data_IF_316696871538
#
_entry.id   IF_316696871538
#
_cell.length_a   1.000
_cell.length_b   1.000
_cell.length_c   1.000
_cell.angle_alpha   90.00
_cell.angle_beta   90.00
_cell.angle_gamma   90.00
#
_symmetry.space_group_name_H-M   'P 1'
#
loop_
_entity.id
_entity.type
_entity.pdbx_description
1 polymer ?
#
# COMPACT_ATOMS: atom_id res chain seq x y z
N UNK A 1 28.58 -65.03 -18.01
CA UNK A 1 28.20 -63.07 -18.05
C UNK A 1 28.14 -62.93 -16.28
N UNK A 2 29.19 -62.28 -15.60
CA UNK A 2 29.42 -61.97 -14.67
C UNK A 2 28.32 -60.67 -14.43
N UNK A 3 27.51 -60.32 -13.68
CA UNK A 3 26.80 -59.28 -13.78
C UNK A 3 27.93 -58.54 -12.56
N UNK A 4 28.38 -57.40 -12.82
CA UNK A 4 29.43 -56.43 -12.19
C UNK A 4 28.96 -56.16 -10.67
N UNK A 5 28.42 -56.29 -9.83
CA UNK A 5 27.69 -56.39 -8.69
C UNK A 5 27.75 -54.89 -8.07
N UNK A 6 29.56 -54.31 -8.61
CA UNK A 6 30.21 -53.11 -7.71
C UNK A 6 29.25 -52.07 -8.63
N UNK A 7 29.66 -52.32 -9.88
CA UNK A 7 28.91 -50.91 -10.82
C UNK A 7 27.11 -50.68 -10.65
N UNK A 8 27.11 -52.06 -10.70
CA UNK A 8 24.99 -52.31 -9.75
C UNK A 8 24.84 -51.79 -8.44
N UNK A 9 25.78 -52.13 -7.54
CA UNK A 9 25.39 -51.23 -6.01
C UNK A 9 25.91 -49.55 -6.04
N UNK A 10 26.71 -49.14 -7.25
CA UNK A 10 27.18 -47.66 -7.32
C UNK A 10 25.76 -47.30 -8.16
N UNK A 11 25.16 -47.79 -9.02
CA UNK A 11 24.34 -46.93 -9.43
C UNK A 11 22.57 -46.69 -8.23
N UNK A 12 22.55 -48.10 -7.61
CA UNK A 12 21.79 -47.89 -6.79
C UNK A 12 22.23 -46.74 -5.36
N UNK A 13 23.36 -47.09 -4.94
CA UNK A 13 23.52 -45.57 -4.06
C UNK A 13 23.07 -44.35 -5.15
N UNK A 14 23.43 -44.04 -6.05
CA UNK A 14 23.17 -42.77 -6.79
C UNK A 14 21.61 -42.32 -6.60
N UNK A 15 20.96 -43.67 -6.80
CA UNK A 15 19.17 -43.53 -7.21
C UNK A 15 18.54 -43.27 -6.18
N UNK A 16 19.03 -43.83 -5.01
CA UNK A 16 18.70 -43.19 -3.50
C UNK A 16 19.13 -41.64 -3.18
N UNK A 17 20.22 -41.49 -3.42
CA UNK A 17 20.86 -40.16 -2.63
C UNK A 17 20.05 -39.00 -3.63
N UNK A 18 19.54 -39.24 -4.92
CA UNK A 18 18.89 -38.22 -6.00
C UNK A 18 17.57 -38.76 -5.64
N UNK A 19 17.01 -39.70 -4.79
CA UNK A 19 15.78 -40.11 -4.43
C UNK A 19 15.01 -38.83 -2.82
N UNK A 20 16.36 -39.39 -2.17
CA UNK A 20 15.86 -38.64 -0.69
C UNK A 20 15.96 -36.87 -1.05
N UNK A 21 17.47 -36.44 -1.76
CA UNK A 21 17.52 -35.25 -1.99
C UNK A 21 15.98 -34.02 -3.00
N UNK A 22 15.33 -35.04 -3.48
CA UNK A 22 14.12 -34.51 -4.05
C UNK A 22 12.94 -34.80 -3.23
N UNK A 23 12.74 -35.52 -2.31
CA UNK A 23 11.71 -35.83 -1.32
C UNK A 23 11.99 -34.93 -0.07
N UNK A 24 13.10 -34.55 0.30
CA UNK A 24 13.65 -33.50 1.22
C UNK A 24 13.18 -31.83 0.49
N UNK A 25 13.39 -31.32 -0.51
CA UNK A 25 13.35 -30.17 -1.24
C UNK A 25 11.96 -29.87 -1.31
N UNK A 26 10.91 -30.97 -1.83
CA UNK A 26 9.69 -31.19 -1.69
C UNK A 26 8.81 -31.24 -0.49
N UNK A 27 9.53 -31.00 0.37
CA UNK A 27 8.95 -31.05 1.94
C UNK A 27 9.35 -29.86 2.19
N UNK A 28 10.06 -29.14 1.90
CA UNK A 28 10.82 -27.81 2.50
C UNK A 28 10.15 -26.33 1.24
N UNK A 29 9.61 -26.92 0.57
CA UNK A 29 9.22 -25.96 -0.68
C UNK A 29 7.39 -26.08 -0.38
N UNK A 30 7.17 -27.16 0.38
CA UNK A 30 5.71 -26.99 0.60
C UNK A 30 5.06 -26.23 1.72
N UNK A 31 6.77 -26.40 2.22
CA UNK A 31 6.24 -25.41 3.90
C UNK A 31 6.53 -23.72 3.12
N UNK A 32 7.15 -23.21 2.15
CA UNK A 32 7.58 -21.98 1.95
C UNK A 32 6.90 -21.55 0.83
N UNK A 33 6.10 -22.18 -0.02
CA UNK A 33 4.98 -21.55 -0.98
C UNK A 33 3.89 -20.97 -0.38
N UNK A 34 3.36 -21.19 0.22
CA UNK A 34 1.94 -20.90 1.32
C UNK A 34 2.49 -19.31 1.32
N UNK A 35 3.37 -19.03 1.78
CA UNK A 35 3.72 -17.30 1.82
C UNK A 35 4.43 -16.93 0.69
N UNK A 36 4.70 -17.12 -0.54
CA UNK A 36 4.98 -16.57 -1.41
C UNK A 36 3.94 -16.14 -2.65
N UNK A 37 2.84 -16.82 -2.46
CA UNK A 37 2.07 -17.05 -3.46
C UNK A 37 0.84 -16.26 -2.81
N UNK A 38 0.74 -15.72 -1.71
CA UNK A 38 -0.57 -14.71 -0.63
C UNK A 38 0.48 -13.61 -0.61
N UNK A 39 0.49 -12.99 -1.28
CA UNK A 39 1.11 -11.45 -1.39
C UNK A 39 -0.15 -10.81 -2.12
N UNK A 40 -1.60 -10.38 -1.50
CA UNK A 40 -2.81 -9.58 -2.23
C UNK A 40 -2.23 -8.39 -1.65
N UNK A 41 -1.15 -7.86 -2.21
CA UNK A 41 -0.88 -6.19 -2.58
C UNK A 41 -0.99 -6.13 -4.42
N UNK A 42 -2.16 -5.87 -4.81
CA UNK A 42 -2.37 -5.34 -5.56
C UNK A 42 -1.16 -4.28 -6.42
N UNK A 43 -0.18 -4.67 -7.62
CA UNK A 43 0.24 -3.65 -7.44
C UNK A 43 -0.18 -2.03 -7.85
N UNK A 44 -1.07 -2.45 -8.62
CA UNK A 44 -1.77 -1.38 -9.19
C UNK A 44 -2.53 -0.43 -7.26
N UNK A 45 -3.27 -1.18 -6.42
CA UNK A 45 -3.65 -0.25 -5.17
C UNK A 45 -2.13 -0.13 -4.16
N UNK A 46 -1.19 -1.00 -4.11
CA UNK A 46 0.15 -0.06 -3.30
C UNK A 46 0.92 1.27 -4.56
N UNK A 47 0.71 1.30 -5.89
CA UNK A 47 1.16 2.24 -6.46
C UNK A 47 -0.08 3.82 -6.09
N UNK A 48 -1.39 3.19 -5.81
CA UNK A 48 -1.91 4.38 -5.44
C UNK A 48 -1.87 4.80 -3.82
N UNK A 49 -1.63 4.20 -3.33
CA UNK A 49 -1.40 4.43 -2.01
C UNK A 49 0.19 5.39 -1.83
N UNK A 50 1.16 4.77 -2.55
CA UNK A 50 2.51 4.98 -2.36
C UNK A 50 2.42 6.33 -3.04
N UNK A 51 1.56 6.85 -3.96
CA UNK A 51 1.54 7.95 -5.04
C UNK A 51 0.98 8.84 -3.92
N UNK A 52 -0.19 8.81 -3.50
CA UNK A 52 -1.15 9.40 -2.40
C UNK A 52 -0.28 10.06 -1.13
N UNK A 53 0.81 9.05 -0.58
CA UNK A 53 1.29 9.30 0.50
C UNK A 53 2.56 10.27 -0.11
N UNK A 54 3.47 10.25 -1.41
CA UNK A 54 4.37 11.29 -2.27
C UNK A 54 3.80 12.49 -1.76
N UNK A 55 2.38 12.35 -2.86
CA UNK A 55 1.79 14.40 -2.81
C UNK A 55 1.23 14.44 -1.25
N UNK A 56 1.00 13.75 -0.40
CA UNK A 56 1.42 13.95 0.75
C UNK A 56 2.51 15.11 1.74
N UNK A 57 3.69 13.92 1.19
CA UNK A 57 4.97 14.53 1.60
C UNK A 57 4.67 15.99 0.71
N UNK A 58 4.68 15.99 -0.55
CA UNK A 58 4.96 17.18 -1.68
C UNK A 58 4.26 18.56 -0.89
N UNK A 59 2.65 18.30 -0.52
CA UNK A 59 2.12 19.36 -0.42
C UNK A 59 3.19 19.69 1.63
N UNK A 60 2.93 18.78 2.01
CA UNK A 60 4.03 19.40 3.31
C UNK A 60 5.40 20.39 3.17
N UNK A 61 6.39 19.37 2.00
CA UNK A 61 7.40 20.61 2.41
C UNK A 61 7.07 21.62 1.46
N UNK A 62 6.19 21.39 0.15
CA UNK A 62 5.65 23.20 -0.77
C UNK A 62 4.82 24.14 0.35
N UNK A 63 4.61 23.30 1.97
CA UNK A 63 3.77 24.48 2.99
C UNK A 63 4.80 25.25 3.40
N UNK A 64 5.98 24.46 3.84
CA UNK A 64 7.10 24.70 4.61
C UNK A 64 7.80 25.99 4.05
N UNK A 65 7.99 25.89 2.18
CA UNK A 65 8.91 26.30 1.73
C UNK A 65 7.66 27.10 1.13
N UNK A 66 6.61 27.51 1.12
CA UNK A 66 6.26 28.95 0.38
C UNK A 66 5.23 29.29 1.18
N UNK A 67 5.79 29.99 2.24
CA UNK A 67 4.86 30.94 3.51
C UNK A 67 3.64 30.43 3.79
N UNK A 68 3.80 29.12 4.15
CA UNK A 68 2.32 28.22 5.09
C UNK A 68 1.55 28.23 3.92
N UNK A 69 1.62 27.98 2.09
CA UNK A 69 0.38 27.64 1.22
C UNK A 69 0.63 26.21 0.61
N UNK A 70 -0.70 25.76 0.47
CA UNK A 70 -0.82 24.87 -0.16
C UNK A 70 -0.81 24.92 -1.70
N UNK A 71 -0.04 23.41 -2.58
CA UNK A 71 0.25 23.64 -3.45
C UNK A 71 -0.84 23.48 -4.65
N UNK A 72 -1.46 23.71 -5.63
CA UNK A 72 -2.43 24.06 -6.30
C UNK A 72 -2.83 23.06 -7.37
N UNK A 73 -1.53 22.33 -7.39
CA UNK A 73 -1.82 21.15 -8.42
C UNK A 73 -0.69 20.06 -8.34
N UNK A 74 -0.33 18.91 -9.37
CA UNK A 74 0.63 18.04 -8.67
C UNK A 74 2.20 18.68 -9.08
N UNK A 75 2.07 19.58 -9.82
CA UNK A 75 3.29 19.43 -10.69
C UNK A 75 4.17 20.67 -9.62
N UNK A 76 3.64 21.34 -9.17
CA UNK A 76 4.20 21.76 -8.30
C UNK A 76 4.94 21.72 -6.88
N UNK A 77 4.23 20.60 -6.65
CA UNK A 77 4.38 19.75 -5.53
C UNK A 77 5.78 18.51 -5.85
N UNK A 78 6.22 18.68 -6.60
CA UNK A 78 7.61 18.25 -7.08
C UNK A 78 7.40 16.74 -6.82
N UNK A 79 6.19 16.02 -7.13
CA UNK A 79 6.36 14.79 -7.25
C UNK A 79 6.20 14.13 -8.93
N UNK A 80 6.77 13.41 -9.00
CA UNK A 80 6.99 12.71 -10.86
C UNK A 80 5.86 12.63 -11.41
N UNK A 81 5.36 13.26 -12.26
CA UNK A 81 3.71 12.45 -12.82
C UNK A 81 4.03 11.68 -13.87
N UNK A 82 5.52 10.77 -14.11
CA UNK A 82 5.65 9.96 -14.94
C UNK A 82 4.97 8.35 -14.03
N UNK A 83 4.17 8.78 -13.54
CA UNK A 83 3.32 7.27 -12.78
C UNK A 83 2.00 7.75 -13.95
N UNK A 84 1.83 7.48 -15.19
CA UNK A 84 1.26 6.91 -15.52
C UNK A 84 -0.07 5.39 -15.10
N UNK A 85 -1.02 5.80 -14.20
CA UNK A 85 -1.73 4.91 -13.95
C UNK A 85 -2.69 4.22 -14.51
N UNK A 86 -2.39 3.68 -15.37
CA UNK A 86 -3.80 2.94 -16.18
C UNK A 86 -5.04 2.49 -15.21
N UNK A 87 -5.04 2.64 -13.96
CA UNK A 87 -6.08 2.01 -13.33
C UNK A 87 -6.51 3.02 -12.31
N UNK A 88 -5.83 4.73 -12.34
CA UNK A 88 -6.27 5.41 -11.30
C UNK A 88 -6.10 7.16 -12.07
N UNK A 89 -6.76 7.80 -11.36
CA UNK A 89 -6.69 9.45 -12.13
C UNK A 89 -6.70 9.86 -10.50
N UNK A 90 -5.25 10.44 -10.85
CA UNK A 90 -4.55 11.42 -9.72
C UNK A 90 -4.85 12.90 -10.12
N UNK A 91 -5.02 13.66 -8.98
CA UNK A 91 -4.97 14.97 -8.76
C UNK A 91 -4.87 15.93 -7.00
N UNK A 92 -4.73 16.35 -7.13
CA UNK A 92 -4.27 17.25 -5.99
C UNK A 92 -5.25 18.31 -5.87
N UNK A 93 -5.72 19.09 -4.67
CA UNK A 93 -6.52 19.87 -4.70
C UNK A 93 -6.21 20.72 -3.41
N UNK A 94 -5.63 21.92 -3.06
CA UNK A 94 -5.57 23.00 -2.00
C UNK A 94 -6.83 23.51 -1.89
N UNK A 95 -7.23 23.47 -0.47
CA UNK A 95 -8.17 24.12 -0.13
C UNK A 95 -8.43 24.99 0.99
N UNK A 96 -8.05 26.01 0.35
CA UNK A 96 -8.12 27.53 1.40
C UNK A 96 -6.24 27.51 2.29
N UNK A 97 -6.26 27.68 3.10
CA UNK A 97 -5.04 27.91 3.91
C UNK A 97 -4.66 26.82 4.71
N UNK A 98 -5.83 25.99 5.49
CA UNK A 98 -5.58 25.02 5.90
C UNK A 98 -5.43 24.05 6.12
N UNK A 99 -5.83 23.51 4.45
CA UNK A 99 -5.65 21.89 4.07
C UNK A 99 -5.17 21.93 2.31
N UNK A 100 -5.16 20.80 2.53
CA UNK A 100 -4.90 20.16 1.24
C UNK A 100 -5.15 18.78 0.69
N UNK A 101 -6.21 18.38 0.05
CA UNK A 101 -6.34 16.58 -0.43
C UNK A 101 -5.88 16.31 -1.79
N UNK A 102 -5.45 15.79 -1.42
CA UNK A 102 -4.96 14.43 -2.73
C UNK A 102 -5.39 13.36 -3.50
N UNK A 103 -5.63 12.89 -4.40
CA UNK A 103 -6.77 11.35 -4.63
C UNK A 103 -6.06 10.72 -5.32
N UNK A 104 -6.53 9.60 -5.33
CA UNK A 104 -6.67 8.31 -6.17
C UNK A 104 -7.76 7.91 -6.50
N UNK A 105 -8.32 7.94 -7.42
CA UNK A 105 -9.63 7.91 -8.00
C UNK A 105 -9.54 7.01 -9.20
N UNK A 106 -10.67 5.59 -8.68
CA UNK A 106 -10.28 4.05 -9.89
C UNK A 106 -10.64 4.61 -11.04
N UNK A 107 -10.23 3.80 -11.99
CA UNK A 107 -11.11 3.82 -13.53
C UNK A 107 -11.59 2.70 -13.68
N UNK A 108 -11.93 1.67 -12.62
CA UNK A 108 -12.47 0.24 -12.46
C UNK A 108 -12.86 0.18 -11.30
N UNK A 109 -14.36 -0.41 -11.89
CA UNK A 109 -15.34 -0.62 -10.54
C UNK A 109 -15.02 -2.24 -9.39
N UNK A 110 -13.81 -2.31 -9.91
CA UNK A 110 -13.34 -3.58 -9.02
C UNK A 110 -11.84 -2.98 -8.27
N UNK A 111 -11.55 -1.52 -7.67
CA UNK A 111 -10.84 -1.08 -7.24
C UNK A 111 -11.10 -0.04 -6.05
N UNK A 112 -10.72 0.04 -4.97
CA UNK A 112 -11.01 0.84 -4.16
C UNK A 112 -10.45 2.77 -4.63
N UNK A 113 -10.81 3.56 -4.23
CA UNK A 113 -10.55 5.29 -4.11
C UNK A 113 -9.44 5.23 -3.31
N UNK A 114 -8.93 6.41 -3.28
CA UNK A 114 -8.27 6.78 -2.10
C UNK A 114 -8.06 8.22 -2.19
N UNK A 115 -8.18 7.89 -0.56
CA UNK A 115 -8.49 10.01 -0.24
C UNK A 115 -7.01 10.23 0.61
N UNK A 116 -6.23 11.24 0.46
CA UNK A 116 -5.00 11.80 1.52
C UNK A 116 -5.44 13.40 1.60
N UNK A 117 -5.21 13.75 3.25
CA UNK A 117 -5.14 14.91 3.50
C UNK A 117 -3.82 15.48 4.17
N UNK A 118 -3.93 16.54 3.88
CA UNK A 118 -2.72 17.85 4.49
C UNK A 118 -3.20 18.62 5.56
N UNK A 119 -3.30 18.72 6.65
CA UNK A 119 -3.91 19.74 7.98
C UNK A 119 -2.71 20.68 8.38
N UNK A 120 -2.66 21.73 8.41
CA UNK A 120 -2.13 22.97 9.20
C UNK A 120 -2.65 23.29 10.21
N UNK A 121 -2.21 22.73 11.46
CA UNK A 121 -2.25 22.38 12.63
C UNK A 121 -0.96 23.25 13.65
N UNK A 122 -1.76 24.04 14.45
CA UNK A 122 -0.99 25.67 15.30
C UNK A 122 0.19 24.47 16.41
N UNK A 123 1.75 24.40 17.02
CA UNK A 123 1.99 23.75 17.64
C UNK A 123 1.74 24.92 18.74
N UNK A 124 1.45 23.75 19.53
CA UNK A 124 0.97 24.24 21.34
C UNK A 124 2.28 25.08 21.80
N UNK A 125 1.68 26.76 22.37
CA UNK A 125 2.62 27.09 23.08
C UNK A 125 3.60 27.92 22.14
N UNK A 126 3.15 27.85 20.95
CA UNK A 126 4.14 28.54 19.77
C UNK A 126 3.50 29.39 18.79
N UNK A 127 3.32 30.52 17.51
CA UNK A 127 3.30 30.87 16.88
C UNK A 127 3.03 30.14 15.71
N UNK A 128 3.73 29.20 15.43
CA UNK A 128 4.47 27.92 14.60
C UNK A 128 3.19 27.35 14.21
N UNK A 129 3.64 26.97 12.72
CA UNK A 129 2.41 26.11 12.30
C UNK A 129 3.08 24.77 11.34
N UNK A 130 2.52 23.29 11.96
CA UNK A 130 2.92 22.40 11.61
C UNK A 130 1.87 22.08 10.67
N UNK A 131 1.94 20.53 10.23
CA UNK A 131 1.43 19.85 9.03
C UNK A 131 1.42 18.59 9.83
N UNK A 132 -0.14 17.90 9.32
CA UNK A 132 -0.71 16.28 9.44
C UNK A 132 -0.87 15.93 8.67
N UNK A 133 -0.46 14.50 7.92
CA UNK A 133 -0.72 14.47 7.20
C UNK A 133 -2.15 12.67 7.30
N UNK A 134 -2.88 12.55 6.67
CA UNK A 134 -3.72 11.35 6.70
C UNK A 134 -3.87 10.74 5.19
N UNK A 135 -3.84 9.45 5.09
CA UNK A 135 -4.65 8.16 4.38
C UNK A 135 -5.92 7.87 4.38
N UNK A 136 -6.95 7.93 3.36
CA UNK A 136 -8.05 6.92 4.00
C UNK A 136 -8.38 6.31 2.22
N UNK A 137 -8.85 5.25 2.41
CA UNK A 137 -9.56 4.12 1.18
C UNK A 137 -10.90 4.16 1.08
N UNK A 138 -11.20 4.78 -0.10
CA UNK A 138 -12.93 4.09 0.04
C UNK A 138 -13.35 2.81 0.43
N UNK A 139 -14.61 3.04 1.21
CA UNK A 139 -15.28 1.69 1.68
C UNK A 139 -16.07 1.09 0.51
N UNK A 140 -16.06 1.80 -0.20
CA UNK A 140 -16.97 1.28 -1.62
C UNK A 140 -15.90 0.88 -2.94
N UNK A 141 -16.07 0.02 -3.37
CA UNK A 141 -15.70 -0.06 -4.80
C UNK A 141 -15.92 0.90 -5.86
N UNK A 142 -15.20 0.98 -6.78
CA UNK A 142 -15.38 1.73 -7.67
C UNK A 142 -14.83 3.21 -8.04
N UNK A 143 -15.55 4.01 -8.96
CA UNK A 143 -14.73 5.08 -9.66
C UNK A 143 -15.14 6.64 -8.59
N UNK A 144 -15.77 6.25 -7.79
CA UNK A 144 -16.62 7.47 -6.61
C UNK A 144 -15.25 7.82 -6.12
N UNK A 145 -15.34 9.10 -5.47
CA UNK A 145 -14.59 10.20 -5.27
C UNK A 145 -15.26 10.03 -3.78
N UNK A 146 -14.02 9.71 -3.04
CA UNK A 146 -14.41 9.43 -1.63
C UNK A 146 -14.09 10.59 -1.14
N UNK A 147 -15.16 11.05 0.05
CA UNK A 147 -15.37 12.09 0.95
C UNK A 147 -14.21 12.36 1.40
N UNK A 148 -13.68 14.15 1.81
CA UNK A 148 -12.84 14.66 2.02
C UNK A 148 -11.94 14.25 3.52
N UNK A 149 -11.03 13.36 4.57
CA UNK A 149 -10.68 13.66 5.34
C UNK A 149 -10.92 15.16 6.37
N UNK A 150 -11.34 14.99 7.64
CA UNK A 150 -11.45 16.04 8.41
C UNK A 150 -10.19 16.07 9.98
N UNK A 151 -10.86 17.41 10.61
CA UNK A 151 -9.42 17.35 11.47
C UNK A 151 -11.09 17.84 13.09
N UNK A 152 -10.82 16.60 13.73
CA UNK A 152 -11.69 16.13 14.82
C UNK A 152 -10.57 16.20 15.91
N UNK A 153 -11.09 17.10 16.85
CA UNK A 153 -10.22 17.35 17.80
C UNK A 153 -8.69 17.60 18.01
N UNK A 154 -8.33 18.25 17.45
CA UNK A 154 -6.51 18.33 16.77
C UNK A 154 -5.92 17.09 16.11
N UNK A 155 -7.21 16.25 15.78
CA UNK A 155 -6.28 14.90 14.71
C UNK A 155 -6.91 14.98 13.60
N UNK A 156 -6.56 14.62 12.45
CA UNK A 156 -6.56 13.90 11.19
C UNK A 156 -7.94 12.81 11.07
N UNK A 157 -8.84 12.73 10.63
CA UNK A 157 -9.65 11.94 10.90
C UNK A 157 -10.87 11.31 9.36
N UNK A 158 -11.08 10.05 8.97
CA UNK A 158 -10.81 10.00 7.72
C UNK A 158 -12.82 9.99 7.69
N UNK A 159 -13.20 10.28 6.62
CA UNK A 159 -14.67 10.25 6.77
C UNK A 159 -15.56 9.18 7.00
N UNK A 160 -16.97 9.41 7.20
CA UNK A 160 -17.40 7.91 7.44
C UNK A 160 -17.30 6.55 6.33
N UNK A 161 -17.63 7.42 5.05
CA UNK A 161 -17.58 6.30 4.16
C UNK A 161 -15.94 5.96 3.78
N UNK A 162 -15.00 6.06 4.51
CA UNK A 162 -13.39 5.93 4.52
C UNK A 162 -13.02 5.38 5.43
N UNK A 163 -11.84 4.65 5.48
CA UNK A 163 -11.50 3.75 6.53
C UNK A 163 -9.55 4.35 6.37
N UNK A 164 -9.08 4.58 7.60
CA UNK A 164 -7.55 5.04 7.68
C UNK A 164 -6.55 3.83 7.15
N UNK A 165 -5.97 4.45 6.48
CA UNK A 165 -4.61 3.64 6.06
C UNK A 165 -3.91 3.72 6.34
N UNK A 166 -3.64 2.89 7.36
CA UNK A 166 -2.24 2.89 8.61
C UNK A 166 -1.08 3.26 7.60
N UNK A 167 0.16 3.92 8.54
CA UNK A 167 1.10 3.87 7.11
C UNK A 167 2.09 2.58 7.34
N UNK A 168 2.36 2.21 6.73
CA UNK A 168 3.17 1.07 5.77
C UNK A 168 2.32 0.23 5.50
N UNK A 169 2.06 0.08 4.34
CA UNK A 169 0.98 -0.89 3.25
C UNK A 169 1.39 -3.03 4.02
N UNK A 170 2.82 -3.02 4.17
CA UNK A 170 2.73 -3.99 5.33
C UNK A 170 3.98 -4.11 6.36
N UNK A 171 3.25 -4.37 7.26
CA UNK A 171 3.83 -4.26 9.08
C UNK A 171 3.54 -5.58 9.17
N UNK A 172 4.55 -7.01 9.76
CA UNK A 172 4.23 -7.84 10.36
C UNK A 172 2.89 -8.03 10.95
N UNK A 173 1.99 -9.24 11.05
CA UNK A 173 1.04 -9.30 11.85
C UNK A 173 -0.47 -8.66 11.71
N UNK A 174 -0.48 -8.97 10.33
CA UNK A 174 -2.32 -8.74 9.99
C UNK A 174 -2.34 -9.98 8.65
N UNK A 175 -3.52 -10.65 9.34
CA UNK A 175 -4.46 -11.72 8.71
C UNK A 175 -5.41 -11.42 7.66
N UNK A 176 -5.44 -11.87 6.38
CA UNK A 176 -6.39 -12.06 5.20
C UNK A 176 -7.23 -13.04 5.80
N UNK A 177 -8.53 -12.63 5.36
CA UNK A 177 -9.51 -12.66 5.42
C UNK A 177 -10.16 -12.58 4.29
N UNK A 178 -10.91 -13.73 3.64
CA UNK A 178 -11.74 -14.12 2.22
C UNK A 178 -13.26 -13.99 2.50
N UNK A 179 -13.83 -13.10 1.87
CA UNK A 179 -14.78 -13.07 1.86
C UNK A 179 -15.39 -12.87 0.40
N UNK A 180 -16.29 -13.74 0.02
CA UNK A 180 -16.75 -13.49 -1.49
C UNK A 180 -15.36 -13.33 -2.29
N UNK A 181 -14.46 -14.03 -2.03
CA UNK A 181 -13.67 -14.07 -2.90
C UNK A 181 -12.64 -12.81 -3.34
N UNK A 182 -12.73 -11.85 -2.23
CA UNK A 182 -12.26 -10.55 -1.98
C UNK A 182 -11.51 -10.99 -0.94
N UNK A 183 -10.15 -10.35 -0.78
CA UNK A 183 -9.36 -10.71 0.08
C UNK A 183 -9.08 -9.09 0.80
N UNK A 184 -9.17 -8.97 2.17
CA UNK A 184 -9.16 -7.65 3.01
C UNK A 184 -8.16 -7.93 3.99
N UNK A 185 -7.60 -7.57 4.63
CA UNK A 185 -6.46 -6.85 5.69
C UNK A 185 -7.34 -6.57 6.94
N UNK A 186 -7.03 -7.66 7.38
CA UNK A 186 -7.81 -7.61 9.46
C UNK A 186 -6.54 -7.55 10.38
N UNK A 187 -6.69 -6.74 11.15
CA UNK A 187 -5.73 -6.79 12.38
C UNK A 187 -5.90 -8.18 13.27
N UNK A 188 -4.83 -8.66 13.43
CA UNK A 188 -4.47 -10.26 14.02
C UNK A 188 -5.18 -9.78 15.62
N UNK A 189 -5.91 -10.07 16.03
CA UNK A 189 -6.61 -10.26 17.31
C UNK A 189 -6.18 -11.24 18.36
#
# INVERSE_FOLDING_TARGET
MDIDYRTAKKGWDIWIKLLSAISFVGIVTAIALPSFLNQPCSSTTSKAIKFVGALNKGQQAFFKENNHKFGSSIDVLGVDTKVESVAYDYYSIGVKSKAAFSYAISKYQGLRSFVGGVFAVPVPNTSGVTTLAILCEANALGTIKPSEPFMKAGVPTCAPDTLLVGGNPCQAGNVYTTIEGVSTCVPET
#
